data_IF_048134350148
#
_entry.id   IF_048134350148
#
_cell.length_a   1.000
_cell.length_b   1.000
_cell.length_c   1.000
_cell.angle_alpha   90.00
_cell.angle_beta   90.00
_cell.angle_gamma   90.00
#
_symmetry.space_group_name_H-M   'P 1'
#
loop_
_entity.id
_entity.type
_entity.pdbx_description
1 polymer ?
#
# COMPACT_ATOMS: atom_id res chain seq x y z
N UNK A 1 29.56 -13.09 6.80
CA UNK A 1 29.40 -11.90 6.68
C UNK A 1 28.60 -11.94 5.80
N UNK A 2 27.13 -11.50 6.19
CA UNK A 2 26.08 -11.32 5.60
C UNK A 2 25.73 -10.02 5.03
N UNK A 3 25.77 -10.24 3.31
CA UNK A 3 25.65 -9.00 2.69
C UNK A 3 24.53 -8.57 3.22
N UNK A 4 24.30 -7.46 3.70
CA UNK A 4 22.58 -6.85 3.78
C UNK A 4 22.99 -6.20 2.35
N UNK A 5 22.20 -6.05 1.57
CA UNK A 5 22.23 -5.52 -0.01
C UNK A 5 21.19 -4.03 0.64
N UNK A 6 21.97 -3.07 0.74
CA UNK A 6 21.39 -1.60 1.50
C UNK A 6 21.15 -1.31 -0.13
N UNK A 7 20.09 -2.10 -1.25
CA UNK A 7 19.25 -1.40 -2.06
C UNK A 7 18.75 0.25 -1.05
N UNK A 8 19.53 1.21 -1.03
CA UNK A 8 18.81 2.39 -0.22
C UNK A 8 19.07 3.60 -1.57
N UNK A 9 18.02 2.69 -2.47
CA UNK A 9 17.34 4.02 -3.57
C UNK A 9 17.13 5.40 -2.35
N UNK A 10 17.97 6.17 -2.11
CA UNK A 10 17.57 7.76 -1.55
C UNK A 10 15.95 7.65 -1.55
N UNK A 11 15.57 7.85 -0.80
CA UNK A 11 13.69 8.05 -0.20
C UNK A 11 13.49 9.21 -0.19
N UNK A 12 13.12 10.09 -1.18
CA UNK A 12 12.74 11.50 -1.15
C UNK A 12 11.56 12.08 0.02
N UNK A 13 10.64 10.76 -0.73
CA UNK A 13 9.70 11.38 0.64
C UNK A 13 8.86 9.69 0.68
N UNK A 14 8.18 9.85 1.23
CA UNK A 14 7.03 8.91 1.61
C UNK A 14 5.13 9.73 2.04
N UNK A 15 4.65 9.15 1.21
CA UNK A 15 2.83 9.41 1.60
C UNK A 15 2.02 8.33 1.57
N UNK A 16 1.66 8.43 2.68
CA UNK A 16 0.33 7.91 3.30
C UNK A 16 -1.27 7.97 2.60
N UNK A 17 -1.46 7.35 1.82
CA UNK A 17 -3.12 7.14 1.03
C UNK A 17 -4.31 6.21 1.56
N UNK A 18 -4.95 7.27 2.80
CA UNK A 18 -5.94 6.73 3.30
C UNK A 18 -7.44 6.66 2.27
N UNK A 19 -8.39 6.11 2.34
CA UNK A 19 -9.74 5.76 1.66
C UNK A 19 -10.66 6.77 2.69
N UNK A 20 -11.38 7.31 1.65
CA UNK A 20 -12.77 8.38 2.06
C UNK A 20 -13.34 7.38 3.43
N UNK A 21 -13.47 7.86 4.43
CA UNK A 21 -14.04 7.26 5.50
C UNK A 21 -15.65 6.81 5.79
N UNK A 22 -16.25 7.73 5.10
CA UNK A 22 -17.30 8.05 4.83
C UNK A 22 -18.42 6.87 3.57
N UNK A 23 -17.37 6.59 2.78
CA UNK A 23 -17.90 5.81 1.65
C UNK A 23 -17.61 4.44 2.29
N UNK A 24 -16.79 4.02 2.88
CA UNK A 24 -16.10 2.67 3.09
C UNK A 24 -16.79 1.83 4.45
N UNK A 25 -17.84 3.06 5.48
CA UNK A 25 -17.75 2.76 6.81
C UNK A 25 -18.70 1.21 6.98
N UNK A 26 -19.38 1.40 6.01
CA UNK A 26 -20.63 0.13 6.22
C UNK A 26 -19.61 -0.93 5.83
N UNK A 27 -19.02 -0.87 4.69
CA UNK A 27 -18.60 -2.00 3.74
C UNK A 27 -17.70 -3.51 4.98
N UNK A 28 -18.07 -4.85 4.41
CA UNK A 28 -17.94 -6.01 5.26
C UNK A 28 -16.26 -6.03 4.95
N UNK A 29 -15.96 -5.90 3.53
CA UNK A 29 -14.49 -5.76 2.82
C UNK A 29 -13.90 -3.79 3.58
N UNK A 30 -13.00 -3.73 4.09
CA UNK A 30 -12.48 -2.57 4.33
C UNK A 30 -11.69 -2.45 3.17
N UNK A 31 -11.14 -1.53 3.04
CA UNK A 31 -10.01 -1.30 1.90
C UNK A 31 -9.33 -1.02 2.84
N UNK A 32 -8.00 -1.32 2.45
CA UNK A 32 -6.73 -0.78 2.85
C UNK A 32 -5.88 0.66 2.66
N UNK A 33 -5.28 1.34 3.35
CA UNK A 33 -4.46 2.36 3.38
C UNK A 33 -3.00 2.18 1.90
N UNK A 34 -2.54 2.92 1.32
CA UNK A 34 -1.84 2.71 0.71
C UNK A 34 -0.56 3.83 1.24
N UNK A 35 1.04 3.10 0.77
CA UNK A 35 2.09 4.41 0.61
C UNK A 35 2.65 4.06 -0.21
N UNK A 36 2.66 5.36 -0.82
CA UNK A 36 3.67 5.64 -2.23
C UNK A 36 5.28 6.57 -1.53
N UNK A 37 6.11 5.72 -1.65
CA UNK A 37 7.26 6.11 -1.69
C UNK A 37 8.33 6.20 -3.03
N UNK A 38 8.26 7.85 -3.43
CA UNK A 38 9.52 8.35 -4.40
C UNK A 38 10.89 7.96 -3.97
N UNK A 39 11.68 7.15 -4.86
CA UNK A 39 13.08 7.08 -5.01
C UNK A 39 13.94 7.73 -6.23
N UNK A 40 13.01 8.53 -6.45
CA UNK A 40 13.89 9.57 -7.41
C UNK A 40 13.26 9.27 -9.10
N UNK A 41 13.67 8.06 -9.10
CA UNK A 41 13.25 7.90 -10.79
C UNK A 41 12.07 6.98 -10.52
N UNK A 42 11.42 6.97 -9.71
CA UNK A 42 10.18 5.93 -9.36
C UNK A 42 9.29 5.90 -8.77
N UNK A 43 7.87 5.49 -8.29
CA UNK A 43 7.00 5.81 -7.37
C UNK A 43 6.68 4.17 -6.90
N UNK A 44 7.62 3.63 -5.67
CA UNK A 44 7.13 2.28 -5.15
C UNK A 44 5.60 2.54 -4.49
N UNK A 45 4.76 1.46 -4.60
CA UNK A 45 3.28 1.24 -4.14
C UNK A 45 3.39 0.61 -3.36
N UNK A 46 3.05 0.65 -1.71
CA UNK A 46 2.78 -0.51 -0.74
C UNK A 46 1.47 -0.32 -0.36
N UNK A 47 0.92 -1.75 0.39
CA UNK A 47 0.04 -1.66 0.72
C UNK A 47 0.21 -2.01 2.38
N UNK A 48 -0.77 -1.50 2.59
CA UNK A 48 -0.82 -1.59 4.32
C UNK A 48 -1.38 -2.94 4.81
N UNK A 49 -0.72 -3.22 5.71
CA UNK A 49 -1.17 -4.91 6.41
C UNK A 49 -1.83 -4.61 7.77
N UNK A 50 -2.69 -5.09 7.77
CA UNK A 50 -3.47 -5.44 9.06
C UNK A 50 -2.81 -5.72 10.17
N UNK A 51 -2.72 -6.25 11.56
CA UNK A 51 -2.03 -6.65 12.39
C UNK A 51 -2.13 -8.37 12.19
N UNK A 52 -3.47 -8.69 12.12
CA UNK A 52 -3.63 -10.06 11.81
C UNK A 52 -2.66 -10.66 10.55
N UNK A 53 -2.41 -10.04 9.23
CA UNK A 53 -1.87 -10.59 7.97
C UNK A 53 -0.40 -10.05 8.53
N UNK A 54 0.12 -9.25 9.36
CA UNK A 54 1.47 -8.94 8.94
C UNK A 54 1.98 -9.69 9.76
N UNK A 55 1.38 -10.66 10.83
CA UNK A 55 1.79 -11.66 11.71
C UNK A 55 1.91 -12.77 10.66
N UNK A 56 1.35 -12.88 9.58
CA UNK A 56 1.48 -13.95 8.82
C UNK A 56 2.89 -14.11 7.66
N UNK A 57 2.80 -12.68 7.13
CA UNK A 57 3.97 -12.50 6.23
C UNK A 57 5.64 -12.63 6.39
N UNK A 58 6.42 -13.45 5.69
CA UNK A 58 7.41 -13.91 5.86
C UNK A 58 8.21 -13.18 4.62
N UNK A 59 7.64 -12.20 3.97
CA UNK A 59 7.93 -11.12 2.74
C UNK A 59 8.63 -9.76 3.75
N UNK A 60 9.42 -9.76 2.97
CA UNK A 60 10.31 -8.06 3.57
C UNK A 60 9.36 -7.39 3.43
N UNK A 61 9.09 -7.12 4.56
CA UNK A 61 7.98 -5.60 5.02
C UNK A 61 8.95 -4.39 5.34
N UNK A 62 7.96 -3.57 4.53
CA UNK A 62 8.57 -1.83 5.00
C UNK A 62 7.87 -1.52 5.95
N UNK A 63 8.85 -0.86 7.12
CA UNK A 63 7.69 -0.17 8.57
C UNK A 63 7.89 1.58 8.11
N UNK A 64 6.42 1.89 8.48
CA UNK A 64 6.64 3.36 8.73
C UNK A 64 5.38 3.61 9.34
N UNK A 65 6.42 4.64 10.20
CA UNK A 65 5.11 5.38 11.13
C UNK A 65 4.69 4.55 11.94
N UNK A 66 5.31 3.18 12.11
CA UNK A 66 4.54 2.03 13.31
C UNK A 66 3.21 0.97 12.31
N UNK A 67 3.42 1.25 11.23
CA UNK A 67 2.40 -0.12 10.09
C UNK A 67 3.51 -0.15 9.38
N UNK A 68 2.91 -1.57 8.88
CA UNK A 68 3.95 -2.53 8.26
C UNK A 68 3.00 -2.71 6.35
N UNK A 69 4.21 -2.51 5.58
CA UNK A 69 3.77 -2.54 4.33
C UNK A 69 4.29 -3.61 3.73
N UNK A 70 3.00 -3.55 2.59
CA UNK A 70 3.93 -4.52 1.64
C UNK A 70 4.54 -4.39 0.62
N UNK A 71 5.15 -3.98 -0.41
CA UNK A 71 5.51 -4.22 -1.75
C UNK A 71 4.52 -4.46 -2.71
N UNK A 72 3.79 -3.70 -3.86
CA UNK A 72 2.99 -4.17 -4.76
C UNK A 72 3.57 -4.04 -6.13
N UNK A 73 4.19 -2.56 -6.40
CA UNK A 73 4.60 -2.56 -7.66
C UNK A 73 5.24 -1.24 -7.43
N UNK A 74 6.15 -1.66 -9.06
CA UNK A 74 6.76 0.10 -9.62
C UNK A 74 5.97 0.85 -10.35
N UNK A 75 5.94 2.22 -10.37
CA UNK A 75 5.04 2.77 -11.26
C UNK A 75 5.86 4.25 -11.52
N UNK A 76 6.03 4.49 -12.83
CA UNK A 76 6.80 5.68 -13.56
C UNK A 76 6.25 7.20 -12.91
N UNK A 77 5.06 6.95 -12.11
CA UNK A 77 4.94 8.68 -11.57
C UNK A 77 3.97 8.63 -10.64
N UNK A 78 4.04 9.46 -9.51
CA UNK A 78 2.68 9.68 -8.83
C UNK A 78 1.53 9.35 -8.99
N UNK A 79 0.83 9.92 -10.28
CA UNK A 79 -0.13 9.91 -10.79
C UNK A 79 -0.85 8.34 -10.76
N UNK A 80 -0.18 7.50 -11.72
CA UNK A 80 -0.04 5.98 -11.97
C UNK A 80 -0.33 5.43 -10.42
N UNK A 81 0.73 5.22 -9.93
CA UNK A 81 0.02 4.84 -8.28
C UNK A 81 -1.15 4.90 -7.63
N UNK A 82 -1.65 6.44 -7.76
CA UNK A 82 -2.54 6.99 -7.13
C UNK A 82 -3.54 6.46 -8.22
N UNK A 83 -4.02 6.70 -9.25
CA UNK A 83 -4.51 5.64 -9.83
C UNK A 83 -5.18 4.08 -9.41
N UNK A 84 -3.94 3.10 -9.69
CA UNK A 84 -4.04 2.01 -9.27
C UNK A 84 -4.64 1.44 -8.04
N UNK A 85 -4.38 3.02 -6.73
CA UNK A 85 -5.07 2.86 -5.51
C UNK A 85 -6.45 3.13 -5.24
N UNK A 86 -7.02 3.88 -6.16
CA UNK A 86 -8.23 4.34 -6.19
C UNK A 86 -9.23 2.94 -7.55
N UNK A 87 -8.34 2.54 -8.46
CA UNK A 87 -8.86 1.33 -8.68
C UNK A 87 -8.98 0.18 -7.59
N UNK A 88 -8.00 -0.43 -6.84
CA UNK A 88 -7.98 -1.06 -5.79
C UNK A 88 -9.45 -0.87 -4.96
N UNK A 89 -9.13 -0.02 -4.70
CA UNK A 89 -10.74 0.43 -3.77
C UNK A 89 -12.38 0.52 -4.56
N UNK A 90 -11.82 0.57 -5.69
CA UNK A 90 -13.01 0.60 -6.90
C UNK A 90 -13.39 -1.43 -6.87
N UNK A 91 -12.21 -2.16 -6.95
CA UNK A 91 -12.52 -3.41 -6.68
C UNK A 91 -13.21 -3.93 -5.63
N UNK A 92 -12.65 -3.12 -4.05
CA UNK A 92 -13.29 -3.49 -2.93
C UNK A 92 -14.75 -3.11 -3.16
N UNK A 93 -15.14 -1.87 -3.81
CA UNK A 93 -17.14 -1.55 -3.63
C UNK A 93 -17.46 -2.76 -4.98
N UNK A 94 -16.87 -2.91 -5.51
CA UNK A 94 -17.79 -3.83 -5.97
C UNK A 94 -17.73 -5.86 -5.87
N UNK A 95 -16.41 -5.72 -4.67
CA UNK A 95 -16.89 -7.00 -4.30
C UNK A 95 -18.13 -7.05 -3.08
N UNK A 96 -18.05 -5.48 -2.01
CA UNK A 96 -18.90 -5.58 -1.52
C UNK A 96 -20.67 -5.72 -1.63
N UNK A 97 -20.77 -4.92 -3.18
CA UNK A 97 -22.10 -5.21 -3.59
C UNK A 97 -22.55 -6.49 -4.32
N UNK A 98 -21.44 -7.72 -4.32
CA UNK A 98 -21.64 -9.02 -4.55
C UNK A 98 -22.24 -9.84 -3.41
N UNK A 99 -22.43 -8.92 -2.24
CA UNK A 99 -22.59 -9.50 -1.11
C UNK A 99 -24.24 -9.37 -0.39
N UNK A 100 -24.84 -8.36 -1.47
CA UNK A 100 -26.15 -8.03 -1.20
C UNK A 100 -27.36 -9.04 -1.31
#
# INVERSE_FOLDING_TARGET
MTNKIELCDEVLFQKVITPPIEEFQNYKIKPANYMIQDVGENFLLHRELSEDESSQSKEILSCYEGRRYIFLYNYPSEEEALQAIYSFWGAIKQLNSFEE
#
